data_IF_034862694079
#
_entry.id   IF_034862694079
#
_cell.length_a   1.000
_cell.length_b   1.000
_cell.length_c   1.000
_cell.angle_alpha   90.00
_cell.angle_beta   90.00
_cell.angle_gamma   90.00
#
_symmetry.space_group_name_H-M   'P 1'
#
loop_
_entity.id
_entity.type
_entity.pdbx_description
1 polymer ?
#
# COMPACT_ATOMS: atom_id res chain seq x y z
N UNK A 1 10.78 0.87 -0.12
CA UNK A 1 11.55 2.44 -0.25
C UNK A 1 11.03 3.28 0.77
N UNK A 2 9.73 3.82 1.03
CA UNK A 2 9.66 4.78 2.39
C UNK A 2 10.16 4.57 3.52
N UNK A 3 10.14 2.90 3.68
CA UNK A 3 10.76 2.32 5.10
C UNK A 3 12.24 2.44 5.32
N UNK A 4 13.13 2.47 4.37
CA UNK A 4 14.65 3.31 4.45
C UNK A 4 14.79 4.38 4.07
N UNK A 5 14.04 5.29 3.35
CA UNK A 5 14.19 6.27 3.89
C UNK A 5 13.64 7.56 5.52
N UNK A 6 12.78 6.84 6.42
CA UNK A 6 12.34 6.80 7.13
C UNK A 6 13.42 6.25 8.54
N UNK A 7 14.54 5.46 8.31
CA UNK A 7 15.33 4.93 9.43
C UNK A 7 16.49 6.06 9.57
N UNK A 8 16.32 6.81 10.71
CA UNK A 8 16.73 7.38 11.80
C UNK A 8 18.84 6.96 11.91
N UNK A 9 18.25 6.05 11.70
CA UNK A 9 20.02 4.76 11.84
C UNK A 9 21.08 5.39 10.96
N UNK A 10 20.44 5.84 9.65
CA UNK A 10 21.36 6.60 8.50
C UNK A 10 21.93 7.95 8.77
N UNK A 11 21.85 8.28 10.08
CA UNK A 11 22.59 9.73 10.13
C UNK A 11 23.53 9.66 11.37
N UNK A 12 23.98 8.23 11.89
CA UNK A 12 24.66 7.64 12.85
C UNK A 12 24.11 7.70 14.18
N UNK A 13 23.03 7.88 14.11
CA UNK A 13 21.79 7.51 15.14
C UNK A 13 21.56 5.87 15.61
N UNK A 14 21.25 5.42 17.16
CA UNK A 14 20.61 4.16 17.34
C UNK A 14 19.61 4.65 18.08
N UNK A 15 18.71 3.71 17.49
CA UNK A 15 17.18 4.02 17.44
C UNK A 15 16.06 2.47 18.64
N UNK A 16 15.80 2.28 19.98
CA UNK A 16 15.32 1.44 20.52
C UNK A 16 13.63 1.72 20.54
N UNK A 17 13.52 0.83 21.64
CA UNK A 17 12.13 0.50 21.32
C UNK A 17 10.98 0.60 20.23
N UNK A 18 11.35 -0.18 19.33
CA UNK A 18 10.77 0.07 17.90
C UNK A 18 9.93 -1.46 18.23
N UNK A 19 9.54 -1.90 18.78
CA UNK A 19 8.76 -2.99 19.46
C UNK A 19 8.85 -3.65 20.71
N UNK A 20 7.42 -3.59 20.63
CA UNK A 20 7.27 -4.44 22.48
C UNK A 20 6.57 -6.04 22.17
N UNK A 21 6.58 -6.76 23.42
CA UNK A 21 5.61 -8.19 23.15
C UNK A 21 4.81 -7.62 23.76
N UNK A 22 3.80 -7.88 23.47
CA UNK A 22 2.38 -8.12 24.63
C UNK A 22 2.09 -9.34 24.71
N UNK A 23 1.70 -9.84 25.92
CA UNK A 23 1.09 -10.88 26.52
C UNK A 23 -0.36 -10.92 26.33
N UNK A 24 -0.63 -11.75 25.55
CA UNK A 24 -2.64 -11.70 25.66
C UNK A 24 -2.71 -12.88 26.56
N UNK A 25 -2.58 -12.75 27.60
CA UNK A 25 -3.18 -13.61 28.82
C UNK A 25 -5.02 -13.24 28.86
N UNK A 26 -5.68 -14.39 28.87
CA UNK A 26 -7.30 -13.74 29.09
C UNK A 26 -7.41 -13.19 30.55
N UNK A 27 -6.89 -13.94 31.31
CA UNK A 27 -6.27 -13.74 32.92
C UNK A 27 -5.08 -13.04 33.32
N UNK A 28 -4.76 -11.82 33.94
CA UNK A 28 -3.92 -11.32 33.90
C UNK A 28 -2.61 -12.03 35.30
N UNK A 29 -1.79 -12.70 34.42
CA UNK A 29 -0.54 -13.51 35.21
C UNK A 29 -0.91 -15.22 34.82
N UNK A 30 -1.75 -16.07 34.33
CA UNK A 30 -2.17 -17.00 34.12
C UNK A 30 -1.67 -17.27 32.76
N UNK A 31 -0.22 -17.69 32.67
CA UNK A 31 0.16 -18.38 31.59
C UNK A 31 -0.49 -19.21 30.76
N UNK A 32 -1.00 -20.21 31.44
CA UNK A 32 -1.63 -21.11 30.77
C UNK A 32 -2.44 -20.57 29.74
N UNK A 33 -3.21 -19.57 30.01
CA UNK A 33 -4.67 -18.81 29.28
C UNK A 33 -3.80 -18.01 28.18
N UNK A 34 -2.73 -18.11 28.28
CA UNK A 34 -1.98 -17.25 26.84
C UNK A 34 -1.95 -17.85 25.40
N UNK A 35 -2.37 -17.14 24.53
CA UNK A 35 -2.79 -17.61 23.26
C UNK A 35 -0.80 -17.30 22.42
N UNK A 36 -0.42 -17.18 23.23
CA UNK A 36 0.92 -16.99 22.72
C UNK A 36 1.52 -15.52 22.78
N UNK A 37 2.90 -14.96 22.96
CA UNK A 37 3.08 -13.44 22.48
C UNK A 37 3.15 -12.90 21.57
N UNK A 38 2.47 -11.88 21.20
CA UNK A 38 2.62 -10.79 19.71
C UNK A 38 3.39 -10.21 20.00
N UNK A 39 4.48 -9.72 19.02
CA UNK A 39 5.07 -8.90 18.66
C UNK A 39 4.67 -7.97 18.33
N UNK A 40 4.19 -6.38 18.55
CA UNK A 40 3.80 -5.47 17.97
C UNK A 40 4.71 -4.61 17.79
N UNK A 41 4.88 -3.61 16.67
CA UNK A 41 5.39 -2.41 16.29
C UNK A 41 4.66 -1.23 17.65
N UNK A 42 6.15 -0.16 18.13
CA UNK A 42 5.39 0.53 19.14
C UNK A 42 5.19 1.86 18.27
N UNK A 43 4.69 2.92 18.20
CA UNK A 43 4.24 3.99 17.58
C UNK A 43 5.32 4.64 17.58
N UNK A 44 5.87 5.39 16.61
CA UNK A 44 6.83 5.72 16.11
C UNK A 44 7.43 7.27 17.26
N UNK A 45 6.60 7.65 17.75
CA UNK A 45 6.51 8.88 19.45
C UNK A 45 7.48 8.36 20.72
N UNK A 46 7.15 6.82 20.40
CA UNK A 46 7.73 6.15 21.48
C UNK A 46 9.08 5.10 21.31
N UNK A 47 9.59 5.66 20.31
CA UNK A 47 10.67 5.34 19.31
C UNK A 47 11.77 6.69 20.72
N UNK A 48 12.83 5.67 21.17
CA UNK A 48 14.04 6.79 21.52
C UNK A 48 15.14 6.73 20.42
N UNK A 49 15.57 7.46 20.72
CA UNK A 49 16.96 7.83 19.44
C UNK A 49 18.05 8.57 20.43
N UNK A 50 19.14 8.41 20.06
CA UNK A 50 20.28 8.52 20.92
C UNK A 50 20.79 9.95 20.51
N UNK A 51 20.91 10.82 21.84
CA UNK A 51 21.04 11.89 21.97
C UNK A 51 22.75 12.10 20.96
N UNK A 52 23.54 11.72 21.08
CA UNK A 52 25.03 11.67 20.24
C UNK A 52 24.69 10.62 18.93
N UNK A 53 25.72 11.07 18.09
CA UNK A 53 26.14 10.00 16.80
C UNK A 53 26.79 8.93 17.63
N UNK A 54 26.36 7.86 17.22
CA UNK A 54 27.25 6.29 17.58
C UNK A 54 27.79 5.98 16.65
N UNK A 55 27.63 6.14 15.33
CA UNK A 55 28.48 5.64 14.49
C UNK A 55 29.01 6.39 12.88
N UNK A 56 29.67 5.75 12.48
CA UNK A 56 29.54 7.00 10.99
C UNK A 56 28.48 7.29 9.84
N UNK A 57 27.86 8.19 10.20
CA UNK A 57 26.38 8.47 9.44
C UNK A 57 26.67 8.28 7.66
N UNK A 58 25.52 7.86 7.03
CA UNK A 58 25.75 7.29 5.86
C UNK A 58 24.85 8.47 5.22
N UNK A 59 24.17 9.29 6.10
CA UNK A 59 24.31 10.70 5.62
C UNK A 59 23.83 12.27 6.40
N UNK A 60 23.80 12.69 6.10
CA UNK A 60 23.50 13.93 6.95
C UNK A 60 22.37 14.28 7.51
N UNK A 61 22.31 14.73 8.49
CA UNK A 61 21.10 15.10 9.40
C UNK A 61 19.62 15.92 8.74
N UNK A 62 20.25 17.05 8.23
CA UNK A 62 19.24 17.89 7.07
C UNK A 62 19.32 17.09 5.57
N UNK A 63 19.71 15.97 5.01
CA UNK A 63 19.53 15.51 4.10
C UNK A 63 18.24 14.67 4.40
N UNK A 64 18.13 13.97 5.66
CA UNK A 64 17.51 13.14 6.34
C UNK A 64 16.04 13.55 6.62
N UNK A 65 15.99 14.78 7.11
CA UNK A 65 15.29 15.68 7.35
C UNK A 65 14.17 16.28 6.17
N UNK A 66 15.36 16.90 4.95
CA UNK A 66 14.76 17.34 4.09
C UNK A 66 14.08 16.53 3.01
N UNK A 67 14.47 14.79 3.10
CA UNK A 67 13.30 14.08 2.49
C UNK A 67 12.35 13.26 3.20
N UNK A 68 12.04 13.80 4.39
CA UNK A 68 10.79 13.54 5.00
C UNK A 68 9.66 14.46 4.41
N UNK A 69 10.35 15.71 3.99
CA UNK A 69 9.28 16.21 3.96
C UNK A 69 8.82 16.24 1.99
N UNK A 70 9.35 15.29 1.55
CA UNK A 70 9.35 15.13 0.05
C UNK A 70 8.20 13.93 0.17
N UNK A 71 7.12 14.19 -0.05
CA UNK A 71 6.05 13.39 -0.10
C UNK A 71 6.31 12.38 -1.61
N UNK A 72 6.37 11.19 -1.32
CA UNK A 72 6.39 10.16 -2.24
C UNK A 72 5.07 9.75 -3.00
N UNK A 73 3.74 10.09 -2.35
CA UNK A 73 2.95 9.61 -2.64
C UNK A 73 2.77 11.09 -3.87
N UNK A 74 2.25 9.95 -5.31
CA UNK A 74 1.51 10.74 -6.08
C UNK A 74 0.61 11.38 -5.86
N UNK A 75 0.69 13.12 -6.19
CA UNK A 75 -0.73 13.64 -6.58
C UNK A 75 -2.12 12.77 -7.04
N UNK A 76 -2.85 12.76 -6.27
CA UNK A 76 -4.29 12.19 -7.05
C UNK A 76 -4.13 12.65 -8.53
N UNK A 77 -3.76 11.83 -9.15
CA UNK A 77 -4.38 12.43 -10.77
C UNK A 77 -5.87 12.66 -11.03
N UNK A 78 -6.24 14.00 -11.54
CA UNK A 78 -7.42 14.28 -11.89
C UNK A 78 -8.28 13.27 -12.63
N UNK A 79 -7.95 12.26 -12.79
CA UNK A 79 -9.07 11.10 -13.47
C UNK A 79 -10.19 11.04 -13.51
N UNK A 80 -10.93 11.39 -14.03
CA UNK A 80 -12.40 11.25 -13.75
C UNK A 80 -13.31 9.95 -14.07
N UNK A 81 -14.21 9.09 -14.55
CA UNK A 81 -14.57 7.94 -14.71
C UNK A 81 -15.74 7.86 -15.01
N UNK A 82 -16.79 8.26 -15.71
CA UNK A 82 -18.00 8.26 -15.12
C UNK A 82 -19.15 7.20 -15.49
N UNK A 83 -18.58 5.99 -15.79
CA UNK A 83 -18.87 4.89 -15.03
C UNK A 83 -18.57 4.07 -14.14
N UNK A 84 -18.22 4.78 -13.03
CA UNK A 84 -17.16 4.26 -12.24
C UNK A 84 -18.35 3.25 -11.48
N UNK A 85 -18.15 1.44 -11.21
CA UNK A 85 -19.35 0.71 -10.70
C UNK A 85 -20.32 0.46 -11.27
N UNK A 86 -20.65 0.83 -12.53
CA UNK A 86 -21.94 0.68 -13.40
C UNK A 86 -21.67 -0.18 -14.31
N UNK A 87 -20.02 -0.34 -14.51
CA UNK A 87 -20.10 -1.45 -16.11
C UNK A 87 -19.86 -2.92 -15.18
N UNK A 88 -20.81 -3.85 -15.85
CA UNK A 88 -20.83 -4.89 -15.04
C UNK A 88 -20.28 -6.12 -16.76
N UNK A 89 -19.51 -7.06 -16.14
CA UNK A 89 -18.87 -8.25 -16.87
C UNK A 89 -19.84 -9.31 -16.51
N UNK A 90 -20.38 -9.43 -18.06
CA UNK A 90 -21.62 -10.52 -18.12
C UNK A 90 -21.18 -12.13 -18.04
N UNK A 91 -19.54 -12.48 -18.39
CA UNK A 91 -18.84 -13.40 -18.37
C UNK A 91 -18.89 -14.00 -16.66
N UNK A 92 -18.81 -13.06 -16.27
CA UNK A 92 -18.47 -13.37 -14.28
C UNK A 92 -19.39 -12.61 -12.97
N UNK A 93 -19.63 -11.94 -13.30
CA UNK A 93 -20.54 -10.98 -12.98
C UNK A 93 -20.36 -9.81 -11.98
N UNK A 94 -18.50 -9.96 -11.91
CA UNK A 94 -17.70 -8.97 -11.09
C UNK A 94 -17.73 -6.91 -12.29
N UNK A 95 -17.69 -6.23 -11.32
CA UNK A 95 -17.54 -5.04 -11.55
C UNK A 95 -16.39 -4.75 -12.50
N UNK A 96 -16.53 -4.35 -13.55
CA UNK A 96 -14.97 -3.77 -14.38
C UNK A 96 -14.13 -2.73 -13.35
N UNK A 97 -13.11 -3.00 -13.36
CA UNK A 97 -11.64 -1.92 -12.63
C UNK A 97 -11.77 -0.64 -13.70
N UNK A 98 -11.84 0.68 -13.26
CA UNK A 98 -11.59 1.67 -13.89
C UNK A 98 -10.12 1.91 -14.04
N UNK A 99 -9.65 2.00 -15.61
CA UNK A 99 -8.27 2.35 -15.45
C UNK A 99 -8.12 3.88 -16.70
N UNK A 100 -6.96 4.04 -16.87
CA UNK A 100 -6.36 5.75 -17.47
C UNK A 100 -5.25 5.06 -18.75
N UNK A 101 -5.05 5.04 -19.86
CA UNK A 101 -4.63 4.57 -20.47
C UNK A 101 -4.47 5.61 -21.48
N UNK A 102 -2.98 5.89 -21.92
CA UNK A 102 -2.85 6.89 -22.98
C UNK A 102 -3.48 8.16 -23.06
N UNK A 103 -4.20 8.70 -21.70
CA UNK A 103 -4.60 10.03 -21.41
C UNK A 103 -6.25 9.62 -21.89
N UNK A 104 -6.87 8.36 -21.52
CA UNK A 104 -8.10 7.99 -21.63
C UNK A 104 -8.95 7.17 -20.62
N UNK A 105 -9.65 7.53 -20.29
CA UNK A 105 -10.49 6.57 -19.06
C UNK A 105 -11.17 5.39 -20.13
N UNK A 106 -10.86 4.48 -19.06
CA UNK A 106 -11.57 2.80 -19.42
C UNK A 106 -11.31 2.26 -18.48
N UNK A 107 -12.45 0.68 -18.89
CA UNK A 107 -12.68 -0.76 -18.50
C UNK A 107 -12.10 -1.36 -18.45
N UNK A 108 -11.54 -2.26 -17.38
CA UNK A 108 -10.99 -3.25 -17.71
C UNK A 108 -11.57 -4.54 -16.67
N UNK A 109 -11.95 -5.63 -17.54
CA UNK A 109 -12.15 -7.51 -16.67
C UNK A 109 -11.16 -8.06 -16.73
N UNK A 110 -10.27 -8.24 -15.56
CA UNK A 110 -9.80 -9.89 -15.44
C UNK A 110 -10.23 -10.75 -14.99
N UNK A 111 -11.75 -11.38 -15.14
CA UNK A 111 -11.86 -12.15 -14.95
C UNK A 111 -11.82 -12.62 -13.58
N UNK A 112 -11.34 -12.41 -12.03
CA UNK A 112 -10.79 -12.46 -11.06
C UNK A 112 -8.97 -12.92 -11.04
N UNK A 113 -8.38 -13.08 -11.94
CA UNK A 113 -7.18 -12.91 -12.38
C UNK A 113 -6.29 -11.78 -11.76
N UNK A 114 -5.83 -12.22 -10.69
CA UNK A 114 -4.76 -11.06 -10.27
C UNK A 114 -3.65 -10.64 -10.67
N UNK A 115 -2.31 -10.21 -10.79
CA UNK A 115 -1.18 -10.05 -11.70
C UNK A 115 -0.39 -11.15 -10.97
N UNK A 116 -0.59 -11.87 -9.93
CA UNK A 116 0.55 -12.54 -9.01
C UNK A 116 0.47 -14.10 -9.47
N UNK A 117 -0.19 -14.58 -10.19
CA UNK A 117 -0.54 -16.24 -10.64
C UNK A 117 -0.44 -16.30 -11.95
N UNK A 118 -0.04 -17.44 -12.28
CA UNK A 118 -0.25 -18.06 -14.08
C UNK A 118 -1.08 -17.68 -14.41
N UNK A 119 -1.71 -17.11 -15.21
CA UNK A 119 -2.78 -17.07 -16.49
C UNK A 119 -2.91 -18.68 -16.35
N UNK A 120 -4.58 -18.80 -16.03
CA UNK A 120 -4.77 -20.52 -16.26
C UNK A 120 -5.46 -20.21 -18.10
N UNK A 121 -4.61 -21.14 -18.70
CA UNK A 121 -4.76 -21.39 -20.44
C UNK A 121 -5.97 -21.49 -20.83
N UNK A 122 -7.01 -22.22 -19.78
CA UNK A 122 -8.44 -22.36 -20.16
C UNK A 122 -9.53 -21.24 -19.48
N UNK A 123 -9.19 -19.78 -18.87
CA UNK A 123 -9.56 -19.28 -18.35
C UNK A 123 -10.24 -18.11 -19.62
N UNK A 124 -11.08 -16.80 -19.17
CA UNK A 124 -11.77 -16.42 -20.00
C UNK A 124 -10.64 -14.62 -20.16
N UNK A 125 -10.60 -14.70 -21.04
CA UNK A 125 -9.52 -13.27 -21.48
C UNK A 125 -9.78 -12.04 -20.63
N UNK A 126 -8.57 -11.03 -20.22
CA UNK A 126 -9.06 -9.91 -20.23
C UNK A 126 -9.98 -9.36 -21.23
N UNK A 127 -11.15 -8.49 -20.64
CA UNK A 127 -12.02 -7.85 -21.64
C UNK A 127 -11.52 -5.95 -21.35
N UNK A 128 -11.10 -5.31 -22.26
CA UNK A 128 -10.78 -3.79 -22.10
C UNK A 128 -12.10 -3.17 -22.87
N UNK A 129 -12.65 -1.77 -22.36
CA UNK A 129 -13.33 -1.36 -22.96
C UNK A 129 -13.54 0.18 -22.79
N UNK A 130 -13.51 1.22 -23.86
CA UNK A 130 -13.07 2.35 -24.09
C UNK A 130 -14.33 3.20 -23.15
N UNK A 131 -14.42 4.03 -22.17
CA UNK A 131 -15.34 4.82 -21.80
C UNK A 131 -16.03 5.60 -22.77
N UNK A 132 -15.49 6.46 -23.68
CA UNK A 132 -16.36 7.29 -25.13
C UNK A 132 -16.73 5.91 -25.84
N UNK A 133 -16.11 5.06 -26.14
CA UNK A 133 -17.47 4.48 -27.27
C UNK A 133 -18.33 3.48 -26.12
N UNK A 134 -18.40 3.49 -24.66
CA UNK A 134 -19.75 2.86 -23.95
C UNK A 134 -20.65 3.96 -24.13
N UNK A 135 -19.90 5.33 -23.62
CA UNK A 135 -21.14 6.90 -23.31
C UNK A 135 -21.49 6.76 -24.80
N UNK A 136 -21.31 6.52 -25.57
CA UNK A 136 -21.86 7.53 -27.35
C UNK A 136 -22.81 5.83 -27.71
N UNK A 137 -22.21 4.44 -26.62
CA UNK A 137 -23.98 3.58 -27.15
C UNK A 137 -24.81 3.17 -26.69
N UNK A 138 -24.48 4.00 -25.13
CA UNK A 138 -25.87 4.06 -24.06
C UNK A 138 -26.29 5.53 -24.24
N UNK A 139 -25.71 6.66 -24.94
CA UNK A 139 -26.33 7.96 -25.21
C UNK A 139 -25.97 8.72 -24.19
N UNK A 140 -25.20 8.60 -23.22
CA UNK A 140 -24.91 9.64 -22.28
C UNK A 140 -23.70 10.64 -23.16
#
# INVERSE_FOLDING_TARGET
>A
MAEMLANSRYTGRQVWNRQRTDHNETEPGDRRTSRGSVRRWNPKDKWVTSASVAHEPLISEVDFVGAQSVSAVPAPADHRYALTGLVICRLCGRRFDAHWVHGRPGYRCRHGSTRAGPASAAGPKPIYLREDVLVATIGL
#
